data_IF_810410497129
#
_entry.id   IF_810410497129
#
_cell.length_a   1.000
_cell.length_b   1.000
_cell.length_c   1.000
_cell.angle_alpha   90.00
_cell.angle_beta   90.00
_cell.angle_gamma   90.00
#
_symmetry.space_group_name_H-M   'P 1'
#
loop_
_entity.id
_entity.type
_entity.pdbx_description
1 polymer ?
#
# COMPACT_ATOMS: atom_id res chain seq x y z
N UNK A 1 3.50 -6.34 15.67
CA UNK A 1 3.27 -7.08 14.33
C UNK A 1 3.30 -6.82 13.24
N UNK A 2 4.35 -5.76 12.87
CA UNK A 2 4.94 -5.27 11.34
C UNK A 2 5.97 -6.13 11.38
N UNK A 3 7.17 -6.81 12.01
CA UNK A 3 8.05 -7.59 11.77
C UNK A 3 7.88 -8.58 11.74
N UNK A 4 7.15 -9.81 11.99
CA UNK A 4 6.75 -11.50 11.42
C UNK A 4 6.47 -11.38 9.50
N UNK A 5 6.17 -10.24 9.16
CA UNK A 5 5.63 -10.11 7.56
C UNK A 5 6.71 -10.27 6.82
N UNK A 6 8.04 -9.57 7.30
CA UNK A 6 9.09 -9.89 6.10
C UNK A 6 10.14 -11.00 5.74
N UNK A 7 10.08 -11.95 6.81
CA UNK A 7 10.60 -13.15 6.64
C UNK A 7 9.96 -14.26 5.61
N UNK A 8 9.01 -13.85 5.22
CA UNK A 8 8.54 -15.04 4.45
C UNK A 8 7.82 -14.73 3.67
N UNK A 9 8.93 -14.15 2.51
CA UNK A 9 9.18 -13.31 0.92
C UNK A 9 10.62 -13.43 0.68
N UNK A 10 11.05 -14.29 1.57
CA UNK A 10 12.75 -14.50 0.86
C UNK A 10 13.43 -14.70 -0.48
N UNK A 11 12.27 -15.61 -0.95
CA UNK A 11 12.20 -15.76 -2.32
C UNK A 11 12.31 -14.52 -3.22
N UNK A 12 10.92 -13.34 -3.34
CA UNK A 12 11.04 -12.66 -3.39
C UNK A 12 11.81 -11.46 -4.07
N UNK A 13 12.64 -11.35 -2.89
CA UNK A 13 13.82 -10.27 -2.71
C UNK A 13 15.01 -11.53 -3.91
N UNK A 14 15.09 -12.73 -3.72
CA UNK A 14 15.67 -13.78 -4.49
C UNK A 14 15.78 -13.05 -5.81
N UNK A 15 14.58 -13.51 -6.17
CA UNK A 15 13.51 -13.19 -7.80
C UNK A 15 14.34 -11.73 -8.00
N UNK A 16 14.19 -11.16 -7.36
CA UNK A 16 14.46 -9.61 -7.81
C UNK A 16 15.98 -9.51 -8.11
N UNK A 17 17.11 -10.21 -7.03
CA UNK A 17 18.14 -9.83 -7.00
C UNK A 17 19.28 -10.90 -8.45
N UNK A 18 17.72 -11.78 -8.69
CA UNK A 18 17.97 -12.82 -9.64
C UNK A 18 17.92 -11.69 -11.22
N UNK A 19 16.65 -11.32 -11.54
CA UNK A 19 16.73 -10.40 -12.14
C UNK A 19 17.60 -9.26 -12.72
N UNK A 20 18.10 -8.74 -11.28
CA UNK A 20 19.29 -7.82 -11.44
C UNK A 20 20.18 -7.97 -12.05
N UNK A 21 20.80 -9.25 -11.66
CA UNK A 21 21.77 -9.70 -12.40
C UNK A 21 22.08 -10.43 -13.95
N UNK A 22 21.01 -10.79 -14.07
CA UNK A 22 20.43 -11.07 -15.49
C UNK A 22 20.87 -9.62 -16.03
N UNK A 23 20.03 -8.39 -15.94
CA UNK A 23 20.18 -6.94 -16.55
C UNK A 23 21.43 -6.60 -16.44
N UNK A 24 22.49 -6.78 -15.35
CA UNK A 24 24.10 -6.67 -15.66
C UNK A 24 24.48 -7.77 -16.69
N UNK A 25 24.22 -8.71 -16.69
CA UNK A 25 24.53 -9.88 -17.94
C UNK A 25 24.19 -8.96 -19.05
N UNK A 26 23.31 -8.70 -19.51
CA UNK A 26 22.58 -8.10 -20.64
C UNK A 26 23.03 -6.75 -21.08
N UNK A 27 23.65 -6.29 -20.11
CA UNK A 27 24.34 -4.64 -20.06
C UNK A 27 25.87 -5.00 -20.93
N UNK A 28 26.70 -6.12 -20.16
CA UNK A 28 27.76 -6.46 -20.23
C UNK A 28 28.14 -6.87 -22.21
N UNK A 29 26.98 -7.95 -22.50
CA UNK A 29 26.81 -8.45 -23.25
C UNK A 29 26.58 -7.45 -24.39
N UNK A 30 26.11 -6.80 -24.11
CA UNK A 30 25.34 -5.87 -25.46
C UNK A 30 26.70 -4.99 -26.15
N UNK A 31 26.65 -5.35 -27.59
CA UNK A 31 27.32 -4.43 -28.50
C UNK A 31 26.85 -3.09 -28.28
N UNK A 32 26.80 -2.05 -27.50
CA UNK A 32 26.21 -1.10 -27.11
C UNK A 32 27.40 0.03 -27.21
N UNK A 33 27.13 1.07 -27.18
CA UNK A 33 28.41 2.26 -27.14
C UNK A 33 28.19 2.37 -25.18
N UNK A 34 29.60 2.59 -25.13
CA UNK A 34 29.76 3.42 -23.63
C UNK A 34 28.84 4.16 -23.15
N UNK A 35 28.00 5.26 -23.51
CA UNK A 35 27.82 6.09 -23.23
C UNK A 35 26.12 5.58 -22.84
N UNK A 36 25.68 4.35 -24.28
CA UNK A 36 24.81 3.68 -23.60
C UNK A 36 25.00 2.74 -22.66
N UNK A 37 25.70 1.55 -22.54
CA UNK A 37 25.91 1.12 -21.15
C UNK A 37 25.90 2.07 -19.86
N UNK A 38 25.99 3.08 -19.61
CA UNK A 38 26.48 4.38 -18.78
C UNK A 38 25.05 4.87 -18.38
N UNK A 39 23.87 4.57 -19.49
CA UNK A 39 22.73 5.17 -19.18
C UNK A 39 21.93 4.59 -18.73
N UNK A 40 22.25 3.21 -19.16
CA UNK A 40 21.44 1.54 -18.50
C UNK A 40 21.53 1.56 -17.50
N UNK A 41 23.22 1.77 -16.84
CA UNK A 41 23.29 1.49 -15.27
C UNK A 41 22.69 2.62 -14.63
N UNK A 42 22.73 3.83 -14.88
CA UNK A 42 21.90 5.02 -14.44
C UNK A 42 20.41 4.71 -14.36
N UNK A 43 19.59 4.44 -14.74
CA UNK A 43 18.29 3.49 -15.11
C UNK A 43 17.77 3.05 -14.08
N UNK A 44 18.99 1.38 -14.08
CA UNK A 44 19.31 0.15 -13.34
C UNK A 44 19.27 1.13 -11.76
N UNK A 45 19.95 1.54 -11.14
CA UNK A 45 20.09 2.28 -10.16
C UNK A 45 18.57 3.06 -9.56
N UNK A 46 18.17 3.35 -10.59
CA UNK A 46 16.84 4.53 -10.57
C UNK A 46 15.79 3.59 -9.80
N UNK A 47 15.86 2.66 -11.10
CA UNK A 47 14.83 1.08 -10.74
C UNK A 47 15.31 0.48 -9.02
N UNK A 48 16.04 0.61 -8.97
CA UNK A 48 16.51 -0.34 -7.63
C UNK A 48 16.06 0.32 -6.27
N UNK A 49 16.72 2.04 -7.00
CA UNK A 49 15.92 3.26 -5.29
C UNK A 49 14.20 2.87 -5.62
N UNK A 50 13.44 2.88 -6.28
CA UNK A 50 12.50 2.66 -6.53
C UNK A 50 11.47 1.47 -5.91
N UNK A 51 12.35 0.27 -5.96
CA UNK A 51 11.83 -0.68 -6.00
C UNK A 51 12.28 -0.70 -3.70
N UNK A 52 13.50 -0.79 -3.46
CA UNK A 52 13.39 -0.03 -2.13
C UNK A 52 12.86 0.92 -1.50
N UNK A 53 12.33 2.07 -2.41
CA UNK A 53 10.75 2.65 -1.33
C UNK A 53 9.67 2.00 -1.61
N UNK A 54 9.59 1.09 -2.67
CA UNK A 54 7.98 0.21 -2.44
C UNK A 54 8.25 -0.68 -1.88
N UNK A 55 9.33 -1.41 -1.01
CA UNK A 55 9.43 -2.43 -0.39
C UNK A 55 9.85 -2.19 1.12
N UNK A 56 9.86 -0.67 0.90
CA UNK A 56 10.14 -0.26 2.73
C UNK A 56 9.49 0.48 3.32
N UNK A 57 9.12 1.39 2.26
CA UNK A 57 8.10 3.03 2.60
C UNK A 57 6.90 2.31 3.55
N UNK A 58 6.11 2.90 4.34
CA UNK A 58 4.34 2.62 5.06
C UNK A 58 3.65 2.91 3.58
N UNK A 59 3.03 1.85 3.29
CA UNK A 59 1.86 1.98 2.00
C UNK A 59 0.98 3.23 2.83
N UNK A 60 0.31 3.02 4.17
CA UNK A 60 -0.62 3.61 4.76
C UNK A 60 -1.51 2.75 5.57
N UNK A 61 -0.51 1.96 5.94
CA UNK A 61 -1.40 0.82 7.41
C UNK A 61 -1.97 1.72 8.33
N UNK A 62 -3.39 1.18 8.37
CA UNK A 62 -3.73 1.59 9.94
C UNK A 62 -3.41 1.33 11.24
N UNK A 63 -3.16 1.61 11.72
CA UNK A 63 -2.38 0.98 13.28
C UNK A 63 -4.36 1.36 14.50
N UNK A 64 -4.40 -0.07 15.12
CA UNK A 64 -5.29 0.26 15.67
C UNK A 64 -5.57 1.14 16.90
N UNK A 65 -7.00 1.75 16.62
CA UNK A 65 -6.97 2.82 17.84
C UNK A 65 -9.02 2.69 18.21
N UNK A 66 -9.58 1.41 18.28
CA UNK A 66 -10.51 1.57 18.66
C UNK A 66 -10.73 1.11 20.21
N UNK A 67 -11.11 1.38 21.13
CA UNK A 67 -11.27 1.09 21.94
C UNK A 67 -12.18 0.84 22.52
N UNK A 68 -13.00 -0.43 22.82
CA UNK A 68 -14.78 -0.79 23.40
C UNK A 68 -15.84 0.56 23.99
N UNK A 69 -15.92 0.60 22.93
CA UNK A 69 -17.26 1.27 22.74
C UNK A 69 -18.71 0.09 22.99
N UNK A 70 -18.99 0.46 24.13
CA UNK A 70 -20.34 -0.76 24.28
C UNK A 70 -21.32 0.53 23.65
N UNK A 71 -22.24 -0.59 23.10
CA UNK A 71 -23.82 -0.07 22.05
C UNK A 71 -24.45 0.68 21.30
N UNK A 72 -25.23 1.28 20.73
CA UNK A 72 -25.26 2.81 19.91
C UNK A 72 -25.59 3.85 21.27
N UNK A 73 -24.09 4.26 20.73
CA UNK A 73 -23.82 5.39 21.22
C UNK A 73 -23.98 6.33 20.29
N UNK A 74 -24.84 7.42 20.51
CA UNK A 74 -24.81 8.79 20.05
C UNK A 74 -24.16 9.55 20.85
N UNK A 75 -22.51 9.98 20.02
CA UNK A 75 -21.67 11.07 20.66
C UNK A 75 -21.57 12.41 20.00
N UNK A 76 -21.77 13.65 20.74
CA UNK A 76 -22.15 14.88 19.95
C UNK A 76 -20.32 15.00 19.99
N UNK A 77 -19.42 15.33 19.34
CA UNK A 77 -18.40 15.46 19.20
C UNK A 77 -18.46 17.51 19.69
N UNK A 78 -18.88 18.10 18.58
CA UNK A 78 -19.58 19.43 18.73
C UNK A 78 -20.65 20.10 18.61
N UNK A 79 -21.57 21.36 18.59
CA UNK A 79 -22.34 21.27 18.45
C UNK A 79 -23.41 21.39 17.05
N UNK A 80 -22.28 20.76 15.95
CA UNK A 80 -22.63 20.66 14.62
C UNK A 80 -22.24 19.20 14.01
N UNK A 81 -21.31 18.48 14.85
CA UNK A 81 -21.02 17.04 14.39
C UNK A 81 -21.80 16.12 15.75
N UNK A 82 -22.38 14.96 14.84
CA UNK A 82 -23.03 14.05 15.81
C UNK A 82 -22.42 12.77 14.58
N UNK A 83 -21.89 11.96 16.06
CA UNK A 83 -21.80 10.60 15.56
C UNK A 83 -22.61 9.45 16.30
N UNK A 84 -22.87 8.48 15.35
CA UNK A 84 -23.87 7.60 15.52
C UNK A 84 -23.09 6.31 15.12
N UNK A 85 -23.60 5.39 16.16
CA UNK A 85 -22.89 3.88 15.60
C UNK A 85 -23.91 3.09 15.82
N UNK A 86 -24.44 1.97 14.69
CA UNK A 86 -25.27 1.34 14.98
C UNK A 86 -25.18 -0.17 14.24
N UNK A 87 -25.96 -0.63 14.06
CA UNK A 87 -25.82 -2.93 13.72
C UNK A 87 -26.78 -2.16 12.68
N UNK A 88 -26.29 -3.01 11.62
CA UNK A 88 -27.72 -2.97 10.60
C UNK A 88 -27.11 -4.45 9.40
N UNK A 89 -27.79 -5.11 8.74
CA UNK A 89 -27.28 -6.23 7.66
C UNK A 89 -26.22 -7.48 8.64
N UNK A 90 -25.98 -7.46 9.94
CA UNK A 90 -24.85 -8.19 10.54
C UNK A 90 -23.68 -7.69 10.65
N UNK A 91 -24.00 -6.17 10.48
CA UNK A 91 -22.39 -5.20 10.24
C UNK A 91 -23.12 -4.07 11.31
N UNK A 92 -21.51 -3.88 11.68
CA UNK A 92 -21.25 -1.93 12.08
C UNK A 92 -21.36 -1.03 11.54
N UNK A 93 -22.21 -0.28 11.27
CA UNK A 93 -21.87 1.30 11.08
C UNK A 93 -22.02 2.50 11.32
N UNK A 94 -20.93 3.25 11.15
CA UNK A 94 -21.02 4.80 11.77
C UNK A 94 -21.33 5.86 10.86
N UNK A 95 -22.09 6.53 11.76
CA UNK A 95 -22.76 7.62 10.64
C UNK A 95 -22.06 8.46 11.36
N UNK A 96 -21.72 9.44 10.32
CA UNK A 96 -21.51 10.94 11.17
C UNK A 96 -21.96 12.09 10.21
N UNK A 97 -23.01 13.27 10.69
CA UNK A 97 -23.60 14.24 10.68
C UNK A 97 -22.62 15.04 11.19
N UNK A 98 -22.65 15.74 9.40
CA UNK A 98 -22.11 17.34 9.57
C UNK A 98 -22.96 18.49 8.95
N UNK A 99 -23.40 19.41 9.85
CA UNK A 99 -23.99 20.03 9.21
C UNK A 99 -25.06 19.10 8.64
N UNK A 100 -25.75 19.57 7.62
CA UNK A 100 -26.50 18.45 6.43
C UNK A 100 -25.93 17.32 5.48
N UNK A 101 -24.67 17.25 5.63
CA UNK A 101 -23.94 15.89 5.36
C UNK A 101 -24.05 15.00 6.25
N UNK A 102 -24.39 13.55 5.57
CA UNK A 102 -24.47 12.46 6.08
C UNK A 102 -23.08 11.35 5.50
N UNK A 103 -22.62 10.97 6.43
CA UNK A 103 -21.40 10.08 5.79
C UNK A 103 -21.43 8.34 6.50
N UNK A 104 -21.62 7.17 5.93
CA UNK A 104 -21.78 6.16 6.50
C UNK A 104 -20.38 5.55 6.38
N UNK A 105 -19.65 5.04 7.18
CA UNK A 105 -18.88 4.35 7.65
C UNK A 105 -18.88 3.11 7.72
N UNK A 106 -18.01 1.70 7.31
CA UNK A 106 -18.55 0.42 7.36
C UNK A 106 -17.72 -0.02 8.65
N UNK A 107 -17.63 -1.09 9.73
CA UNK A 107 -16.38 -1.30 10.34
C UNK A 107 -15.79 -2.50 9.78
N UNK A 108 -14.70 -2.91 10.19
CA UNK A 108 -13.69 -3.79 9.90
C UNK A 108 -13.67 -4.38 11.07
N UNK A 109 -14.18 -5.95 10.83
CA UNK A 109 -13.93 -6.63 12.25
C UNK A 109 -12.67 -6.98 12.53
N UNK A 110 -11.58 -7.62 11.61
CA UNK A 110 -10.46 -8.32 11.78
C UNK A 110 -9.78 -6.85 12.13
N UNK A 111 -9.70 -5.85 12.10
CA UNK A 111 -8.92 -4.62 12.61
C UNK A 111 -9.38 -3.99 13.31
N UNK A 112 -10.49 -4.55 14.16
CA UNK A 112 -11.46 -3.60 15.03
C UNK A 112 -11.12 -1.95 14.78
N UNK A 113 -12.01 -1.50 13.47
CA UNK A 113 -12.03 -0.34 13.62
C UNK A 113 -13.36 0.00 12.21
N UNK A 114 -13.48 1.52 12.56
CA UNK A 114 -14.25 2.13 11.44
C UNK A 114 -13.51 2.42 9.93
N UNK A 115 -13.93 1.90 8.69
CA UNK A 115 -12.87 2.15 7.66
C UNK A 115 -13.72 3.84 7.20
N UNK A 116 -12.90 5.03 7.98
CA UNK A 116 -13.55 5.91 7.09
C UNK A 116 -12.85 6.09 5.49
N UNK A 117 -13.07 7.17 5.17
CA UNK A 117 -13.00 7.36 3.74
C UNK A 117 -12.25 6.54 3.03
N UNK A 118 -12.08 5.95 2.46
CA UNK A 118 -11.25 5.20 1.63
C UNK A 118 -10.27 4.19 2.23
N UNK A 119 -10.42 3.46 3.21
CA UNK A 119 -10.00 2.69 3.65
C UNK A 119 -10.19 1.74 3.06
N UNK A 120 -9.61 0.60 2.94
CA UNK A 120 -9.85 -0.87 2.83
C UNK A 120 -9.28 -1.92 3.58
N UNK A 121 -9.61 -3.17 3.69
CA UNK A 121 -8.80 -4.06 4.25
C UNK A 121 -8.09 -5.01 3.48
N UNK A 122 -6.88 -5.17 3.49
CA UNK A 122 -6.13 -6.32 2.67
C UNK A 122 -6.11 -7.38 3.10
N UNK A 123 -6.73 -8.48 2.59
CA UNK A 123 -6.85 -10.18 3.59
C UNK A 123 -5.31 -11.04 3.28
N UNK A 124 -4.88 -10.52 2.61
CA UNK A 124 -3.13 -10.72 2.65
C UNK A 124 -2.20 -10.18 3.62
N UNK A 125 -2.47 -9.04 3.32
CA UNK A 125 -1.59 -8.21 4.63
C UNK A 125 -2.29 -8.34 6.05
N UNK A 126 -3.42 -8.93 6.42
CA UNK A 126 -4.29 -8.86 7.36
C UNK A 126 -4.15 -7.12 8.11
N UNK A 127 -4.86 -6.01 7.28
CA UNK A 127 -4.19 -4.82 8.29
C UNK A 127 -5.28 -3.81 6.98
N UNK A 128 -5.68 -2.80 7.45
CA UNK A 128 -6.20 -2.03 6.86
C UNK A 128 -5.32 -0.97 6.55
N UNK A 129 -5.46 -0.52 5.28
CA UNK A 129 -4.76 0.51 4.36
C UNK A 129 -5.27 1.67 3.99
N UNK A 130 -4.66 2.50 4.07
CA UNK A 130 -5.34 4.22 3.18
C UNK A 130 -5.12 4.06 1.89
N UNK A 131 -6.28 4.41 0.81
CA UNK A 131 -6.59 4.51 -0.24
C UNK A 131 -5.82 3.09 -0.78
N UNK A 132 -5.84 2.39 -0.44
CA UNK A 132 -5.49 1.14 -0.82
C UNK A 132 -6.12 0.98 -2.31
N UNK A 133 -5.09 0.69 -3.27
CA UNK A 133 -5.18 0.63 -5.32
C UNK A 133 -4.98 -1.36 -5.15
N UNK A 134 -4.23 -1.73 -4.52
CA UNK A 134 -3.98 -2.97 -4.68
C UNK A 134 -2.96 -3.92 -4.05
N UNK A 135 -3.36 -5.07 -3.45
CA UNK A 135 -1.98 -5.94 -3.33
C UNK A 135 -1.39 -6.60 -4.31
N UNK A 136 -0.21 -6.09 -4.26
CA UNK A 136 0.86 -6.45 -5.46
C UNK A 136 1.15 -7.75 -4.80
N UNK A 137 0.75 -8.86 -6.12
CA UNK A 137 1.58 -10.28 -6.09
C UNK A 137 3.36 -10.43 -6.36
N UNK A 138 3.61 -9.39 -7.09
CA UNK A 138 5.04 -9.10 -7.16
C UNK A 138 6.20 -8.53 -6.04
N UNK A 139 5.27 -7.65 -5.05
CA UNK A 139 6.32 -7.07 -4.21
C UNK A 139 5.78 -7.35 -3.29
N UNK A 140 4.42 -8.57 -3.36
CA UNK A 140 3.56 -8.72 -1.71
C UNK A 140 3.69 -8.10 -0.87
N UNK A 141 3.07 -6.83 -1.01
CA UNK A 141 3.28 -5.42 -0.70
C UNK A 141 1.88 -4.76 -1.19
N UNK A 142 0.82 -4.08 -0.25
CA UNK A 142 -0.21 -3.12 -0.35
C UNK A 142 0.86 -2.28 -1.39
N UNK A 143 0.19 -1.83 -2.09
CA UNK A 143 0.40 -0.90 -3.13
C UNK A 143 -0.79 0.45 -2.72
N UNK A 144 -0.89 1.53 -2.15
CA UNK A 144 -1.58 2.79 -1.69
C UNK A 144 -1.08 3.84 -1.58
N UNK A 145 -2.22 4.74 -1.21
CA UNK A 145 -1.41 6.51 -0.99
C UNK A 145 -0.05 6.95 -1.25
N UNK A 146 0.92 6.22 0.28
CA UNK A 146 2.06 6.41 0.15
C UNK A 146 3.23 6.13 -0.74
N UNK A 147 2.88 4.84 -1.73
CA UNK A 147 3.47 3.85 -2.12
C UNK A 147 3.55 3.95 -4.32
N UNK A 148 2.09 4.36 -4.45
CA UNK A 148 1.56 4.52 -5.52
C UNK A 148 2.26 5.18 -6.60
N UNK A 149 2.66 6.08 -6.52
CA UNK A 149 3.66 6.75 -7.17
C UNK A 149 5.19 6.67 -7.53
N UNK A 150 5.63 5.84 -6.37
CA UNK A 150 6.89 4.58 -6.61
C UNK A 150 6.46 3.80 -7.39
N UNK A 151 5.38 3.15 -7.24
CA UNK A 151 4.79 2.38 -7.79
C UNK A 151 4.86 2.33 -9.35
N UNK A 152 4.07 3.49 -9.63
CA UNK A 152 4.20 4.06 -11.58
C UNK A 152 5.54 4.50 -12.21
N UNK A 153 6.30 5.19 -11.33
CA UNK A 153 7.55 5.02 -11.83
C UNK A 153 8.75 3.94 -11.99
N UNK A 154 8.47 3.42 -10.89
CA UNK A 154 9.09 1.77 -10.90
C UNK A 154 8.49 1.28 -12.66
N UNK A 155 7.12 0.79 -12.43
CA UNK A 155 6.87 0.24 -13.94
C UNK A 155 7.37 0.92 -15.07
N UNK A 156 6.84 2.41 -15.00
CA UNK A 156 7.57 3.30 -16.06
C UNK A 156 8.97 3.16 -16.18
N UNK A 157 9.74 2.63 -15.60
CA UNK A 157 11.02 2.79 -15.57
C UNK A 157 11.71 1.58 -15.66
N UNK A 158 10.86 0.85 -15.54
CA UNK A 158 11.38 -0.45 -15.92
C UNK A 158 10.90 -0.94 -17.54
N UNK A 159 9.98 -0.64 -18.08
CA UNK A 159 9.40 -0.83 -19.16
C UNK A 159 10.59 0.13 -20.10
N UNK A 160 10.49 1.19 -19.33
CA UNK A 160 11.43 1.86 -20.49
C UNK A 160 13.01 1.32 -20.83
N UNK A 161 13.42 0.68 -19.72
CA UNK A 161 15.04 -0.15 -19.61
C UNK A 161 14.83 -1.42 -20.66
N UNK A 162 13.74 -2.06 -21.18
CA UNK A 162 13.50 -3.16 -21.43
C UNK A 162 13.01 -2.51 -23.36
N UNK A 163 13.18 -0.97 -23.01
CA UNK A 163 12.89 -0.56 -24.75
C UNK A 163 13.67 0.03 -25.46
N UNK A 164 15.06 0.10 -24.90
CA UNK A 164 16.23 0.69 -25.09
C UNK A 164 17.37 -0.35 -25.11
#
# INVERSE_FOLDING_TARGET
MSLQKNYRNIWIYLLHLLIYSLDIQYIILSKSSLLQHNFMLFIMIINLLALIKLCFVNPGYVFKKFKNLNQESVVKFTKNTERKIYFNDNRWLLLIKIQDQEKIYKYCEECNIFKVEKISHCRECNCCVHEMDHHCFWLRRCVARNTIKYFYFYIFSITFFYTI
#
